data_IF_721069400932
#
_entry.id   IF_721069400932
#
_cell.length_a   1.000
_cell.length_b   1.000
_cell.length_c   1.000
_cell.angle_alpha   90.00
_cell.angle_beta   90.00
_cell.angle_gamma   90.00
#
_symmetry.space_group_name_H-M   'P 1'
#
loop_
_entity.id
_entity.type
_entity.pdbx_description
1 polymer ?
#
# COMPACT_ATOMS: atom_id res chain seq x y z
N UNK A 1 -14.33 14.84 -3.87
CA UNK A 1 -13.03 15.03 -3.74
C UNK A 1 -12.24 14.30 -2.75
N UNK A 2 -11.12 13.17 -3.29
CA UNK A 2 -10.63 12.96 -2.09
C UNK A 2 -9.29 13.96 -1.44
N UNK A 3 -9.18 13.47 -0.38
CA UNK A 3 -8.44 13.67 1.00
C UNK A 3 -7.11 13.76 0.72
N UNK A 4 -6.36 12.76 -0.54
CA UNK A 4 -5.45 12.21 -0.83
C UNK A 4 -5.00 12.46 -2.35
N UNK A 5 -5.84 13.45 -2.85
CA UNK A 5 -5.42 13.63 -4.25
C UNK A 5 -4.27 14.75 -4.64
N UNK A 6 -4.02 15.66 -3.29
CA UNK A 6 -3.24 16.79 -3.28
C UNK A 6 -1.75 16.38 -2.87
N UNK A 7 -1.80 14.27 -2.53
CA UNK A 7 -0.56 13.87 -2.77
C UNK A 7 0.13 12.63 -3.88
N UNK A 8 -0.39 13.30 -4.91
CA UNK A 8 -0.63 11.78 -6.08
C UNK A 8 -0.56 12.82 -6.95
N UNK A 9 0.53 12.71 -8.60
CA UNK A 9 0.65 13.49 -9.39
C UNK A 9 -0.35 13.01 -10.88
N UNK A 10 -0.72 13.91 -11.28
CA UNK A 10 -1.95 13.54 -12.57
C UNK A 10 -1.44 12.20 -12.86
N UNK A 11 -0.28 11.68 -13.02
CA UNK A 11 -0.31 10.19 -13.67
C UNK A 11 -0.33 9.41 -12.42
N UNK A 12 -0.62 9.56 -11.20
CA UNK A 12 -1.13 8.72 -10.89
C UNK A 12 0.00 7.90 -9.26
N UNK A 13 1.23 8.23 -9.52
CA UNK A 13 2.61 8.35 -8.99
C UNK A 13 2.75 9.25 -7.44
N UNK A 14 2.93 8.90 -6.37
CA UNK A 14 2.79 9.77 -4.59
C UNK A 14 4.17 10.44 -4.78
N UNK A 15 3.71 11.63 -4.56
CA UNK A 15 4.45 12.31 -4.71
C UNK A 15 5.47 12.37 -3.31
N UNK A 16 4.95 12.15 -2.39
CA UNK A 16 5.45 11.66 -1.24
C UNK A 16 4.46 11.11 0.12
N UNK A 17 4.98 10.60 0.92
CA UNK A 17 4.60 9.61 1.74
C UNK A 17 3.76 10.99 2.91
N UNK A 18 3.04 10.87 2.96
CA UNK A 18 2.26 12.14 4.10
C UNK A 18 2.65 11.37 5.20
N UNK A 19 3.28 12.75 6.14
CA UNK A 19 3.71 12.60 7.91
C UNK A 19 2.47 12.50 8.54
N UNK A 20 1.55 12.50 8.50
CA UNK A 20 0.37 12.54 9.67
C UNK A 20 -0.13 11.40 9.11
N UNK A 21 -0.55 10.47 10.08
CA UNK A 21 -0.96 8.92 9.90
C UNK A 21 -2.26 8.94 9.37
N UNK A 22 -3.05 9.88 9.82
CA UNK A 22 -4.44 9.43 8.76
C UNK A 22 -4.03 9.64 7.50
N UNK A 23 -3.58 10.53 7.04
CA UNK A 23 -3.70 10.95 5.47
C UNK A 23 -2.72 9.56 4.97
N UNK A 24 -1.81 9.28 5.92
CA UNK A 24 -0.52 7.84 5.06
C UNK A 24 -1.53 6.71 5.66
N UNK A 25 -2.53 6.61 6.17
CA UNK A 25 -3.45 5.07 6.35
C UNK A 25 -4.61 5.85 5.19
N UNK A 26 -4.91 6.67 4.53
CA UNK A 26 -5.56 6.98 3.22
C UNK A 26 -5.21 6.54 1.99
N UNK A 27 -3.57 7.21 2.21
CA UNK A 27 -2.70 6.44 0.81
C UNK A 27 -2.87 5.36 0.62
N UNK A 28 -2.52 4.79 2.20
CA UNK A 28 -2.31 3.53 1.37
C UNK A 28 -3.22 2.79 1.49
N UNK A 29 -4.14 2.81 1.88
CA UNK A 29 -5.86 2.20 1.48
C UNK A 29 -6.23 2.37 -0.13
N UNK A 30 -5.85 3.50 -0.79
CA UNK A 30 -5.85 3.84 -2.25
C UNK A 30 -4.88 2.70 -2.91
N UNK A 31 -3.71 2.75 -2.65
CA UNK A 31 -2.71 1.86 -3.45
C UNK A 31 -3.23 0.05 -3.23
N UNK A 32 -3.79 -0.05 -1.72
CA UNK A 32 -4.37 -1.11 -1.42
C UNK A 32 -5.73 -1.64 -2.60
N UNK A 33 -5.99 -0.60 -3.31
CA UNK A 33 -7.10 -0.65 -3.66
C UNK A 33 -6.49 -1.50 -5.16
N UNK A 34 -5.43 -1.49 -5.55
CA UNK A 34 -5.08 -2.22 -6.77
C UNK A 34 -4.95 -4.12 -6.39
N UNK A 35 -4.96 -4.34 -5.18
CA UNK A 35 -4.58 -5.61 -4.41
C UNK A 35 -5.79 -6.62 -4.34
N UNK A 36 -5.68 -7.64 -4.84
CA UNK A 36 -7.03 -8.82 -5.15
C UNK A 36 -7.61 -9.36 -3.33
N UNK A 37 -8.20 -9.76 -2.48
CA UNK A 37 -8.37 -9.78 -1.33
C UNK A 37 -7.81 -11.77 -1.05
N UNK A 38 -8.79 -12.05 -2.48
CA UNK A 38 -8.47 -13.62 -2.50
C UNK A 38 -6.64 -14.00 -3.31
N UNK A 39 -5.97 -13.26 -2.87
CA UNK A 39 -4.27 -13.06 -4.27
C UNK A 39 -3.62 -13.00 -3.09
N UNK A 40 -2.46 -14.04 -2.98
CA UNK A 40 -1.09 -13.96 -2.33
C UNK A 40 -0.06 -13.50 -3.63
N UNK A 41 0.75 -12.29 -2.75
CA UNK A 41 1.32 -11.63 -3.62
C UNK A 41 2.83 -11.87 -3.16
N UNK A 42 4.04 -12.56 -3.84
CA UNK A 42 5.39 -12.76 -3.56
C UNK A 42 5.90 -11.35 -3.59
N UNK A 43 6.96 -10.87 -2.52
CA UNK A 43 7.37 -9.48 -2.39
C UNK A 43 7.59 -8.89 -3.83
N UNK A 44 8.35 -9.92 -4.83
CA UNK A 44 8.77 -9.65 -5.89
C UNK A 44 7.52 -8.54 -6.83
N UNK A 45 6.56 -9.07 -6.81
CA UNK A 45 4.90 -8.98 -7.56
C UNK A 45 4.50 -7.79 -6.31
N UNK A 46 4.25 -8.19 -5.21
CA UNK A 46 4.06 -6.88 -4.56
C UNK A 46 4.70 -5.77 -5.00
N UNK A 47 6.00 -5.70 -5.00
CA UNK A 47 7.01 -4.81 -5.86
C UNK A 47 6.89 -3.92 -6.33
N UNK A 48 5.97 -4.70 -7.58
CA UNK A 48 5.82 -4.70 -8.95
C UNK A 48 4.88 -3.18 -8.91
N UNK A 49 3.78 -4.23 -7.90
CA UNK A 49 2.66 -2.91 -7.92
C UNK A 49 3.03 -1.68 -7.03
N UNK A 50 3.57 -2.12 -5.96
CA UNK A 50 3.70 -0.70 -5.44
C UNK A 50 4.44 0.42 -5.99
N UNK A 51 5.22 -0.05 -7.02
CA UNK A 51 6.41 0.95 -7.53
C UNK A 51 5.61 1.43 -8.83
N UNK A 52 4.69 1.18 -9.21
CA UNK A 52 3.94 2.28 -9.89
C UNK A 52 3.07 3.26 -8.91
N UNK A 53 3.73 3.27 -8.04
CA UNK A 53 2.85 4.87 -6.91
C UNK A 53 4.16 5.14 -6.33
N UNK A 54 5.09 4.45 -6.04
CA UNK A 54 6.30 5.21 -5.20
C UNK A 54 7.48 3.99 -5.09
N UNK A 55 8.82 4.90 -5.24
CA UNK A 55 10.02 4.33 -5.67
C UNK A 55 10.46 3.16 -4.29
N UNK A 56 10.31 3.95 -3.46
CA UNK A 56 10.12 3.48 -1.87
C UNK A 56 9.26 2.66 -1.61
N UNK A 57 9.34 1.21 -1.68
CA UNK A 57 8.31 0.26 -1.41
C UNK A 57 8.47 -0.78 -0.63
N UNK A 58 10.17 -0.20 -0.28
CA UNK A 58 9.92 -1.15 1.69
C UNK A 58 9.43 -0.41 2.33
N UNK A 59 9.46 1.19 2.34
CA UNK A 59 8.42 1.73 3.03
C UNK A 59 6.78 2.04 2.94
N UNK A 60 6.32 1.74 1.73
CA UNK A 60 4.84 1.81 1.68
C UNK A 60 4.65 0.12 2.04
N UNK A 61 5.40 -1.36 1.76
CA UNK A 61 4.96 -2.54 2.95
C UNK A 61 5.16 -2.16 3.86
N UNK A 62 6.15 -1.91 4.63
CA UNK A 62 6.05 -1.94 6.12
C UNK A 62 5.51 -1.00 7.01
N UNK A 63 4.32 0.17 6.37
CA UNK A 63 3.43 1.06 6.68
C UNK A 63 1.98 -0.06 6.65
N UNK A 64 2.04 -0.73 5.29
CA UNK A 64 0.67 -1.31 4.83
C UNK A 64 0.78 -2.46 6.65
N UNK A 65 1.85 -3.17 6.71
CA UNK A 65 1.70 -4.26 7.74
C UNK A 65 1.29 -3.62 8.85
N UNK A 66 2.28 -2.36 9.26
CA UNK A 66 1.71 -1.56 10.87
C UNK A 66 0.60 -1.25 10.68
N UNK A 67 -0.21 -1.32 9.84
CA UNK A 67 -1.64 -0.26 9.71
C UNK A 67 -2.63 -1.52 9.51
N UNK A 68 -1.93 -2.62 9.50
CA UNK A 68 -2.71 -4.19 9.69
C UNK A 68 -3.81 -4.11 7.98
N UNK A 69 -2.63 -3.14 7.18
CA UNK A 69 -3.57 -3.27 6.04
C UNK A 69 -3.70 -4.72 5.20
N UNK A 70 -1.72 -5.13 5.45
CA UNK A 70 -1.50 -6.32 4.74
C UNK A 70 -0.59 -7.41 6.33
N UNK A 71 -1.12 -7.91 5.47
CA UNK A 71 -0.65 -9.42 6.14
C UNK A 71 0.83 -10.24 5.34
N UNK A 72 1.56 -10.92 5.76
CA UNK A 72 2.87 -11.68 5.67
C UNK A 72 2.95 -13.17 6.50
N UNK A 73 3.88 -13.90 5.74
CA UNK A 73 4.42 -15.32 6.52
C UNK A 73 5.84 -15.08 6.24
N UNK A 74 6.68 -16.30 6.67
CA UNK A 74 8.13 -15.87 6.94
C UNK A 74 8.98 -16.42 5.65
N UNK A 75 7.78 -16.55 4.50
CA UNK A 75 8.61 -16.57 2.96
C UNK A 75 8.62 -15.44 1.95
N UNK A 76 7.92 -13.96 2.72
CA UNK A 76 7.74 -12.84 2.20
C UNK A 76 6.43 -12.64 1.24
N UNK A 77 5.71 -13.81 1.72
CA UNK A 77 4.00 -13.37 0.73
C UNK A 77 3.36 -12.75 0.89
N UNK A 78 2.36 -11.84 0.67
CA UNK A 78 2.04 -10.92 1.13
C UNK A 78 0.13 -11.18 0.74
N UNK A 79 -0.27 -10.66 1.49
CA UNK A 79 -1.79 -11.03 1.32
C UNK A 79 -2.65 -9.45 1.90
N UNK A 80 -3.82 -9.62 1.79
CA UNK A 80 -4.75 -8.14 2.44
C UNK A 80 -5.04 -8.93 3.41
N UNK A 81 -5.26 -8.21 4.25
CA UNK A 81 -6.14 -8.47 6.20
C UNK A 81 -7.55 -7.90 5.58
N UNK A 82 -8.25 -9.23 5.64
CA UNK A 82 -9.41 -8.84 5.38
C UNK A 82 -10.49 -8.64 7.26
N UNK A 83 -10.63 -7.24 7.32
CA UNK A 83 -11.19 -6.98 8.59
C UNK A 83 -12.19 -7.66 9.41
N UNK A 84 -12.45 -8.21 10.14
CA UNK A 84 -13.70 -8.98 10.51
C UNK A 84 -13.13 -10.27 10.60
N UNK A 85 -12.38 -10.90 10.00
CA UNK A 85 -12.03 -12.16 9.71
C UNK A 85 -10.98 -12.47 11.31
#
# INVERSE_FOLDING_TARGET
MSQIDQFFRPDGTLISIPAKSVKRIAVLHHIARDLSPDTKYPEKELNLIVAKYHDDTAAIRRYMIEYGILDRDSESVYWLRLEGS
#
